data_IF_912246648326
#
_entry.id   IF_912246648326
#
_cell.length_a   1.000
_cell.length_b   1.000
_cell.length_c   1.000
_cell.angle_alpha   90.00
_cell.angle_beta   90.00
_cell.angle_gamma   90.00
#
_symmetry.space_group_name_H-M   'P 1'
#
loop_
_entity.id
_entity.type
_entity.pdbx_description
1 polymer ?
#
# COMPACT_ATOMS: atom_id res chain seq x y z
N UNK A 1 -25.57 33.64 52.14
CA UNK A 1 -25.83 33.51 50.47
C UNK A 1 -25.57 31.93 50.90
N UNK A 2 -26.56 31.07 50.14
CA UNK A 2 -25.74 29.69 50.11
C UNK A 2 -26.25 29.03 49.36
N UNK A 3 -25.39 28.82 48.78
CA UNK A 3 -26.05 28.39 46.73
C UNK A 3 -26.79 26.79 47.15
N UNK A 4 -27.19 26.43 46.65
CA UNK A 4 -28.29 25.00 46.28
C UNK A 4 -27.19 23.88 46.00
N UNK A 5 -26.30 23.02 46.24
CA UNK A 5 -25.94 21.94 45.51
C UNK A 5 -26.84 21.00 44.72
N UNK A 6 -26.71 20.86 43.67
CA UNK A 6 -27.67 20.01 42.89
C UNK A 6 -27.23 18.30 43.10
N UNK A 7 -27.84 17.91 44.14
CA UNK A 7 -28.02 16.84 44.33
C UNK A 7 -28.69 15.64 43.18
N UNK A 8 -28.20 15.40 42.06
CA UNK A 8 -29.16 14.89 40.81
C UNK A 8 -28.33 13.65 40.81
N UNK A 9 -27.38 12.68 41.48
CA UNK A 9 -26.61 11.87 40.56
C UNK A 9 -27.03 10.32 41.80
N UNK A 10 -27.97 10.20 42.54
CA UNK A 10 -28.17 9.03 43.16
C UNK A 10 -29.35 8.76 42.72
N UNK A 11 -30.55 9.07 42.57
CA UNK A 11 -32.03 8.96 41.93
C UNK A 11 -32.07 8.25 40.48
N UNK A 12 -30.63 8.26 39.54
CA UNK A 12 -31.08 7.87 38.20
C UNK A 12 -30.43 6.80 38.47
N UNK A 13 -29.29 6.30 38.91
CA UNK A 13 -28.39 4.77 39.38
C UNK A 13 -29.44 3.93 40.09
N UNK A 14 -29.66 4.33 40.87
CA UNK A 14 -30.90 3.89 41.59
C UNK A 14 -32.50 2.78 41.52
N UNK A 15 -32.47 4.12 40.44
CA UNK A 15 -33.61 3.65 39.41
C UNK A 15 -33.31 2.71 38.26
N UNK A 16 -32.40 2.45 37.55
CA UNK A 16 -31.60 1.53 36.78
C UNK A 16 -31.04 0.47 37.21
N UNK A 17 -30.61 0.44 38.65
CA UNK A 17 -30.73 -0.79 39.22
C UNK A 17 -31.64 -1.83 39.53
N UNK A 18 -32.89 -0.89 40.30
CA UNK A 18 -34.28 -1.41 41.04
C UNK A 18 -34.78 -2.15 39.57
N UNK A 19 -34.35 -1.44 38.06
CA UNK A 19 -35.76 -2.30 36.87
C UNK A 19 -34.57 -3.08 36.20
N UNK A 20 -33.46 -3.14 36.36
CA UNK A 20 -32.99 -4.13 36.07
C UNK A 20 -32.90 -5.62 37.50
N UNK A 21 -33.28 -5.75 38.57
CA UNK A 21 -33.52 -6.38 39.25
C UNK A 21 -34.67 -7.24 39.46
N UNK A 22 -35.93 -6.21 38.94
CA UNK A 22 -37.12 -6.67 38.69
C UNK A 22 -37.30 -7.41 37.41
N UNK A 23 -36.45 -7.98 36.83
CA UNK A 23 -36.82 -8.20 35.58
C UNK A 23 -35.51 -9.14 34.89
N UNK A 24 -35.62 -10.28 35.90
CA UNK A 24 -34.80 -11.20 35.29
C UNK A 24 -34.34 -12.13 33.84
N UNK A 25 -35.54 -11.84 32.94
CA UNK A 25 -35.67 -12.47 31.73
C UNK A 25 -34.42 -11.08 30.79
N UNK A 26 -34.52 -10.32 31.25
CA UNK A 26 -33.62 -8.95 30.70
C UNK A 26 -32.56 -9.43 30.74
N UNK A 27 -32.00 -9.67 31.79
CA UNK A 27 -30.55 -9.87 32.61
C UNK A 27 -30.32 -10.82 31.78
N UNK A 28 -30.85 -11.95 31.84
CA UNK A 28 -30.67 -12.93 30.90
C UNK A 28 -30.89 -13.02 29.27
N UNK A 29 -31.37 -12.24 28.92
CA UNK A 29 -31.12 -11.68 27.25
C UNK A 29 -29.76 -10.97 26.94
N UNK A 30 -29.55 -10.36 27.73
CA UNK A 30 -28.26 -9.32 27.71
C UNK A 30 -26.79 -10.13 27.64
N UNK A 31 -27.07 -11.04 28.68
CA UNK A 31 -25.84 -12.32 28.85
C UNK A 31 -25.78 -13.50 27.56
N UNK A 32 -27.31 -13.62 27.44
CA UNK A 32 -27.16 -14.31 26.13
C UNK A 32 -26.81 -13.99 24.92
N UNK A 33 -27.26 -12.62 24.30
CA UNK A 33 -27.26 -11.53 23.13
C UNK A 33 -25.57 -11.55 23.56
N UNK A 34 -24.89 -11.18 24.60
CA UNK A 34 -23.54 -10.49 24.64
C UNK A 34 -22.76 -12.35 24.18
N UNK A 35 -23.00 -12.87 24.52
CA UNK A 35 -22.13 -14.43 24.75
C UNK A 35 -22.31 -14.76 23.05
N UNK A 36 -23.46 -14.33 22.48
CA UNK A 36 -23.36 -15.02 21.32
C UNK A 36 -22.54 -13.94 20.35
N UNK A 37 -22.58 -12.72 20.80
CA UNK A 37 -21.44 -11.49 20.09
C UNK A 37 -20.26 -12.10 20.64
N UNK A 38 -19.63 -12.39 21.61
CA UNK A 38 -18.11 -12.94 21.91
C UNK A 38 -18.12 -14.20 20.68
N UNK A 39 -19.24 -15.16 20.57
CA UNK A 39 -19.01 -16.31 19.78
C UNK A 39 -18.85 -16.12 18.50
N UNK A 40 -19.55 -15.17 17.63
CA UNK A 40 -19.48 -14.76 16.36
C UNK A 40 -18.16 -13.75 16.24
N UNK A 41 -17.81 -12.76 16.88
CA UNK A 41 -16.45 -11.97 17.03
C UNK A 41 -15.56 -13.30 16.94
N UNK A 42 -15.41 -14.40 17.78
CA UNK A 42 -13.79 -15.38 17.94
C UNK A 42 -14.31 -16.15 16.48
N UNK A 43 -15.41 -16.13 16.08
CA UNK A 43 -15.50 -17.02 14.75
C UNK A 43 -15.13 -16.39 13.62
N UNK A 44 -15.21 -14.77 13.73
CA UNK A 44 -14.67 -14.09 12.44
C UNK A 44 -13.30 -14.10 12.26
N UNK A 45 -13.14 -13.98 13.69
CA UNK A 45 -11.17 -13.93 13.82
C UNK A 45 -10.56 -15.19 13.25
N UNK A 46 -11.69 -15.90 14.02
CA UNK A 46 -10.85 -17.50 13.32
C UNK A 46 -10.61 -17.43 11.68
N UNK A 47 -12.18 -17.58 11.76
CA UNK A 47 -11.92 -17.83 9.95
C UNK A 47 -10.56 -16.64 9.15
N UNK A 48 -11.02 -15.39 9.75
CA UNK A 48 -10.06 -14.26 8.79
C UNK A 48 -8.68 -15.15 8.77
N UNK A 49 -8.32 -15.75 10.45
CA UNK A 49 -6.19 -15.85 10.34
C UNK A 49 -6.49 -17.28 9.87
N UNK A 50 -7.20 -17.81 9.41
CA UNK A 50 -6.96 -19.65 9.42
C UNK A 50 -7.24 -19.65 7.66
N UNK A 51 -8.23 -18.76 7.10
CA UNK A 51 -8.62 -19.06 5.99
C UNK A 51 -8.11 -17.47 4.93
N UNK A 52 -7.19 -17.67 4.90
CA UNK A 52 -6.49 -16.52 4.33
C UNK A 52 -6.50 -17.27 2.96
N UNK A 53 -6.66 -16.13 1.93
CA UNK A 53 -7.19 -16.50 0.68
C UNK A 53 -6.18 -15.34 -0.29
N UNK A 54 -5.01 -14.86 0.96
CA UNK A 54 -3.95 -14.23 0.28
C UNK A 54 -2.17 -14.62 0.72
N UNK A 55 -1.70 -14.88 0.15
CA UNK A 55 -0.27 -15.44 -0.02
C UNK A 55 0.77 -14.59 -0.55
N UNK A 56 1.92 -14.52 0.28
CA UNK A 56 2.87 -14.04 0.00
C UNK A 56 3.82 -14.62 -0.66
N UNK A 57 4.60 -13.80 -1.57
CA UNK A 57 5.41 -14.48 -2.38
C UNK A 57 6.77 -13.55 -2.33
N UNK A 58 8.02 -14.23 -1.92
CA UNK A 58 9.24 -13.82 -2.33
C UNK A 58 10.18 -13.75 -3.02
N UNK A 59 10.95 -13.03 -3.82
CA UNK A 59 11.84 -13.19 -4.51
C UNK A 59 13.06 -12.66 -4.62
N UNK A 60 14.57 -12.65 -5.77
CA UNK A 60 15.57 -12.54 -5.05
C UNK A 60 16.07 -11.51 -4.80
N UNK A 61 15.48 -10.31 -5.51
CA UNK A 61 15.92 -9.35 -5.80
C UNK A 61 17.10 -8.74 -5.91
N UNK A 62 17.78 -9.43 -7.22
CA UNK A 62 19.18 -9.13 -6.89
C UNK A 62 19.64 -8.01 -7.96
N UNK A 63 20.39 -7.13 -7.26
CA UNK A 63 21.02 -6.04 -8.67
C UNK A 63 22.19 -6.98 -9.60
N UNK A 64 22.25 -7.25 -10.45
CA UNK A 64 23.33 -7.68 -11.85
C UNK A 64 23.50 -6.31 -12.63
N UNK A 65 25.27 -6.33 -12.54
CA UNK A 65 25.75 -5.42 -13.26
C UNK A 65 25.93 -5.99 -14.24
N UNK A 66 25.41 -5.42 -15.47
CA UNK A 66 25.70 -5.70 -17.29
C UNK A 66 26.65 -5.28 -17.48
N UNK A 67 27.59 -6.69 -18.28
CA UNK A 67 28.64 -6.25 -18.66
C UNK A 67 28.50 -5.61 -20.21
N UNK A 68 29.19 -4.26 -20.40
CA UNK A 68 29.02 -3.54 -21.62
C UNK A 68 29.87 -3.66 -22.31
N UNK A 69 29.47 -3.95 -24.02
CA UNK A 69 30.71 -3.64 -24.96
C UNK A 69 30.39 -2.33 -25.58
N UNK A 70 31.56 -1.95 -25.82
CA UNK A 70 31.54 -1.08 -27.48
C UNK A 70 30.57 -1.42 -28.26
N UNK A 71 30.19 -0.55 -29.17
CA UNK A 71 30.10 -1.15 -30.92
C UNK A 71 30.64 -1.06 -31.62
N UNK A 72 31.29 0.25 -31.42
CA UNK A 72 32.25 0.69 -32.06
C UNK A 72 33.17 1.55 -31.61
N UNK A 73 34.56 0.87 -31.47
CA UNK A 73 35.89 1.53 -30.66
C UNK A 73 35.96 2.79 -31.43
N UNK A 74 35.80 3.40 -30.19
CA UNK A 74 36.18 4.88 -29.51
C UNK A 74 34.79 6.00 -29.40
N UNK A 75 33.58 5.22 -29.81
CA UNK A 75 32.44 5.88 -29.81
C UNK A 75 31.74 5.20 -28.90
N UNK A 76 31.02 6.56 -27.52
CA UNK A 76 30.02 5.95 -26.78
C UNK A 76 28.86 5.79 -26.97
N UNK A 77 28.66 4.01 -27.34
CA UNK A 77 27.75 3.64 -27.88
C UNK A 77 28.16 2.09 -27.31
N UNK A 78 27.25 1.88 -25.94
CA UNK A 78 27.62 0.48 -25.94
C UNK A 78 26.15 -0.36 -25.77
N UNK A 79 26.70 -1.38 -26.46
CA UNK A 79 25.44 -2.63 -26.13
C UNK A 79 25.67 -3.58 -25.07
N UNK A 80 24.51 -4.28 -24.39
CA UNK A 80 24.43 -5.37 -23.53
C UNK A 80 23.19 -6.26 -23.38
N UNK A 81 22.99 -7.61 -23.16
CA UNK A 81 22.08 -7.95 -23.43
C UNK A 81 21.42 -8.80 -21.67
N UNK A 82 20.39 -8.70 -21.16
CA UNK A 82 19.80 -9.03 -19.85
C UNK A 82 18.73 -10.29 -20.23
N UNK A 83 18.49 -10.75 -19.78
CA UNK A 83 17.60 -11.50 -18.98
C UNK A 83 16.83 -12.08 -17.96
N UNK A 84 16.08 -12.35 -18.04
CA UNK A 84 15.19 -12.79 -16.56
C UNK A 84 14.16 -11.94 -16.40
N UNK A 85 13.52 -11.72 -15.43
CA UNK A 85 12.30 -10.81 -15.08
C UNK A 85 12.93 -9.84 -14.51
N UNK A 86 12.58 -8.82 -15.27
CA UNK A 86 13.50 -7.39 -14.31
C UNK A 86 12.34 -6.21 -14.04
N UNK A 87 12.81 -5.80 -13.02
CA UNK A 87 11.54 -4.64 -12.41
C UNK A 87 12.23 -3.30 -12.62
N UNK A 88 13.29 -2.99 -12.96
CA UNK A 88 14.08 -1.77 -13.18
C UNK A 88 15.23 -1.61 -13.44
N UNK A 89 16.12 -0.94 -13.79
CA UNK A 89 17.11 -0.46 -14.66
C UNK A 89 17.86 0.80 -14.02
N UNK A 90 18.91 1.10 -13.79
CA UNK A 90 19.77 2.39 -13.85
C UNK A 90 21.01 1.92 -14.18
N UNK A 91 20.98 3.41 -15.04
CA UNK A 91 22.13 3.68 -15.74
C UNK A 91 23.11 4.62 -15.58
N UNK A 92 23.97 4.85 -15.83
CA UNK A 92 25.12 5.99 -14.81
C UNK A 92 26.07 6.32 -15.61
N UNK A 93 26.32 7.63 -15.92
CA UNK A 93 27.47 8.01 -16.59
C UNK A 93 28.01 9.11 -16.11
N UNK A 94 29.44 8.96 -16.41
CA UNK A 94 30.69 10.16 -15.73
C UNK A 94 31.48 10.23 -16.83
N UNK A 95 32.53 11.33 -16.43
CA UNK A 95 33.27 12.00 -17.70
C UNK A 95 32.64 12.80 -18.59
N UNK A 96 31.43 12.37 -18.84
CA UNK A 96 30.72 13.29 -20.46
C UNK A 96 31.28 14.55 -20.94
N UNK A 97 30.75 15.38 -21.80
CA UNK A 97 31.04 16.45 -22.37
C UNK A 97 30.06 17.05 -21.41
N UNK A 98 30.09 18.29 -20.72
CA UNK A 98 28.91 18.44 -20.35
C UNK A 98 27.60 19.23 -21.66
N UNK A 99 26.61 18.72 -21.26
CA UNK A 99 25.56 19.67 -22.41
C UNK A 99 25.26 18.31 -23.26
N UNK A 100 25.72 17.40 -23.71
CA UNK A 100 25.56 15.88 -23.88
C UNK A 100 24.04 15.32 -23.35
N UNK A 101 23.77 14.44 -24.27
CA UNK A 101 22.57 13.59 -23.84
C UNK A 101 22.91 12.26 -23.88
N UNK A 102 22.49 11.30 -22.85
CA UNK A 102 22.41 10.05 -22.82
C UNK A 102 21.29 9.30 -23.17
N UNK A 103 21.31 8.78 -24.17
CA UNK A 103 19.67 7.94 -24.82
C UNK A 103 20.01 6.57 -24.39
N UNK A 104 19.40 6.14 -23.81
CA UNK A 104 19.54 4.42 -23.43
C UNK A 104 17.89 3.83 -24.14
N UNK A 105 18.44 3.07 -25.03
CA UNK A 105 17.23 2.07 -26.00
C UNK A 105 17.50 0.37 -25.40
N UNK A 106 15.99 0.13 -25.11
CA UNK A 106 15.36 -1.49 -24.68
C UNK A 106 14.93 -1.97 -26.21
N UNK A 107 15.34 -2.96 -26.87
CA UNK A 107 14.32 -3.63 -27.81
C UNK A 107 13.82 -4.56 -27.28
N UNK A 108 12.88 -4.62 -28.22
CA UNK A 108 11.36 -5.53 -27.81
C UNK A 108 10.48 -5.32 -26.25
N UNK A 109 11.02 -4.14 -25.37
CA UNK A 109 10.21 -3.99 -24.59
C UNK A 109 9.85 -2.07 -24.15
N UNK A 110 9.00 -1.69 -24.03
CA UNK A 110 8.72 -0.59 -23.45
C UNK A 110 9.05 -0.36 -21.94
N UNK A 111 9.59 0.22 -21.57
CA UNK A 111 10.04 0.66 -19.70
C UNK A 111 9.33 2.03 -19.39
N UNK A 112 9.18 2.22 -17.87
CA UNK A 112 8.54 3.52 -17.99
C UNK A 112 10.07 3.95 -17.04
N UNK A 113 9.95 5.54 -17.76
CA UNK A 113 11.20 6.80 -17.08
C UNK A 113 10.38 7.88 -16.99
N UNK A 114 10.83 8.47 -15.51
CA UNK A 114 10.84 10.04 -14.86
C UNK A 114 11.94 9.93 -14.36
N UNK A 115 12.26 11.52 -14.49
CA UNK A 115 13.50 12.53 -14.28
C UNK A 115 13.26 12.37 -12.52
N UNK A 116 12.04 11.88 -11.71
CA UNK A 116 11.69 11.88 -10.95
C UNK A 116 12.28 10.49 -9.96
N UNK A 117 12.14 9.68 -10.67
CA UNK A 117 12.40 8.45 -10.48
C UNK A 117 14.01 8.35 -9.51
N UNK A 118 13.87 8.24 -8.38
CA UNK A 118 15.24 7.72 -7.02
C UNK A 118 15.35 8.89 -6.94
N UNK A 119 14.62 9.86 -7.26
CA UNK A 119 15.46 11.82 -6.77
C UNK A 119 15.13 11.86 -5.16
N UNK A 120 15.86 12.13 -4.46
CA UNK A 120 16.09 12.52 -2.83
C UNK A 120 14.95 13.13 -2.06
N UNK A 121 13.79 13.42 -3.07
CA UNK A 121 12.40 13.90 -2.87
C UNK A 121 11.65 13.63 -3.28
N UNK A 122 11.47 12.38 -4.00
CA UNK A 122 10.71 11.41 -3.96
C UNK A 122 10.67 10.26 -3.31
N UNK A 123 9.10 10.09 -2.66
CA UNK A 123 8.53 9.29 -1.48
C UNK A 123 9.01 7.51 -2.37
N UNK A 124 8.25 7.32 -3.49
CA UNK A 124 8.23 6.23 -3.96
C UNK A 124 8.91 6.01 -5.57
N UNK A 125 9.43 5.06 -5.75
CA UNK A 125 10.05 4.45 -7.02
C UNK A 125 9.57 3.80 -7.34
N UNK A 126 8.08 4.42 -8.06
CA UNK A 126 6.69 3.74 -8.86
C UNK A 126 6.01 4.58 -9.64
N UNK A 127 5.82 4.14 -10.41
CA UNK A 127 4.94 4.76 -11.83
C UNK A 127 3.78 4.70 -12.08
N UNK A 128 3.14 3.42 -10.77
CA UNK A 128 1.65 3.20 -10.59
C UNK A 128 1.01 4.58 -10.69
N UNK A 129 -0.60 4.30 -10.54
CA UNK A 129 -2.13 4.94 -10.86
C UNK A 129 -1.41 5.92 -9.67
N UNK A 130 -1.21 5.68 -8.29
CA UNK A 130 -1.17 6.51 -7.18
C UNK A 130 0.04 6.48 -6.63
N UNK A 131 0.94 7.26 -7.76
CA UNK A 131 2.70 7.48 -7.15
C UNK A 131 2.67 9.07 -7.56
N UNK A 132 2.92 9.60 -6.32
CA UNK A 132 3.67 11.08 -6.92
C UNK A 132 4.24 11.49 -8.11
N UNK A 133 5.08 10.41 -9.18
CA UNK A 133 5.73 10.53 -9.99
C UNK A 133 5.34 9.76 -11.30
N UNK A 134 3.67 9.82 -11.14
CA UNK A 134 2.78 9.10 -12.73
C UNK A 134 2.62 9.87 -13.58
N UNK A 135 2.42 11.11 -13.26
CA UNK A 135 2.19 12.50 -13.79
C UNK A 135 3.70 12.47 -14.91
N UNK A 136 4.63 12.41 -14.35
CA UNK A 136 5.64 12.42 -15.03
C UNK A 136 6.59 11.37 -15.89
N UNK A 137 5.84 9.97 -15.76
CA UNK A 137 6.07 9.09 -15.80
C UNK A 137 6.04 8.95 -17.69
N UNK A 138 6.84 8.29 -18.62
CA UNK A 138 7.04 8.11 -19.87
C UNK A 138 7.07 6.59 -20.04
N UNK A 139 6.00 5.93 -21.03
CA UNK A 139 6.43 4.79 -21.14
C UNK A 139 6.86 4.75 -22.91
N UNK A 140 8.13 4.11 -22.91
CA UNK A 140 8.74 4.25 -24.24
C UNK A 140 10.00 3.30 -24.05
N UNK A 141 10.31 2.51 -25.46
CA UNK A 141 11.13 1.71 -25.74
C UNK A 141 12.40 2.80 -25.67
N UNK A 142 12.61 3.97 -25.73
CA UNK A 142 13.57 4.46 -25.81
C UNK A 142 13.45 6.00 -24.70
N UNK A 143 14.14 6.26 -23.74
CA UNK A 143 14.51 7.75 -22.98
C UNK A 143 16.00 8.28 -23.34
N UNK A 144 15.95 9.55 -22.51
CA UNK A 144 16.67 10.43 -23.27
C UNK A 144 17.03 11.68 -21.53
N UNK A 145 18.25 12.01 -21.27
CA UNK A 145 18.58 12.55 -20.02
C UNK A 145 19.66 13.77 -20.53
N UNK A 146 19.14 14.79 -19.87
CA UNK A 146 20.36 15.56 -20.11
C UNK A 146 21.74 15.26 -19.16
N UNK A 147 22.96 15.45 -19.86
CA UNK A 147 24.09 15.23 -19.01
C UNK A 147 24.50 16.73 -18.15
N UNK A 148 24.40 17.03 -16.76
CA UNK A 148 25.30 17.92 -16.09
C UNK A 148 26.16 18.02 -15.19
N UNK A 149 27.64 18.30 -14.96
CA UNK A 149 27.97 18.45 -14.81
C UNK A 149 29.13 17.09 -14.88
N UNK A 150 29.42 16.70 -15.75
CA UNK A 150 29.88 15.53 -16.40
C UNK A 150 29.52 14.18 -16.33
N UNK A 151 28.14 14.03 -15.79
CA UNK A 151 26.91 12.98 -15.23
C UNK A 151 25.96 12.78 -15.23
N UNK A 152 24.98 11.75 -15.60
CA UNK A 152 24.00 11.78 -15.34
C UNK A 152 23.44 10.37 -15.15
N UNK A 153 22.53 10.11 -14.14
CA UNK A 153 21.92 9.04 -14.04
C UNK A 153 20.34 8.81 -14.86
N UNK A 154 20.05 8.00 -15.46
CA UNK A 154 18.96 7.61 -16.02
C UNK A 154 18.80 5.99 -15.09
N UNK A 155 17.28 6.39 -14.92
CA UNK A 155 16.26 5.59 -13.96
C UNK A 155 15.15 4.93 -14.54
N UNK A 156 14.68 3.67 -14.90
CA UNK A 156 13.09 3.12 -15.19
C UNK A 156 13.25 2.13 -14.48
N UNK A 157 11.85 1.70 -14.25
CA UNK A 157 10.64 0.76 -14.86
C UNK A 157 10.39 -0.15 -15.67
N UNK A 158 10.81 -1.18 -15.87
CA UNK A 158 10.95 -2.42 -16.91
C UNK A 158 9.64 -3.34 -16.87
N UNK A 159 9.19 -3.55 -15.39
CA UNK A 159 7.79 -4.09 -15.29
C UNK A 159 7.06 -3.64 -13.93
N UNK A 160 5.83 -2.87 -14.24
CA UNK A 160 5.59 -2.70 -12.77
C UNK A 160 4.82 -3.49 -12.09
N UNK A 161 4.70 -5.53 -12.77
CA UNK A 161 4.18 -6.41 -12.25
C UNK A 161 4.96 -7.21 -11.03
N UNK A 162 6.06 -7.05 -11.58
CA UNK A 162 7.00 -7.67 -9.75
C UNK A 162 7.49 -6.76 -9.00
N UNK A 163 7.57 -7.28 -8.12
CA UNK A 163 7.47 -6.48 -6.42
C UNK A 163 9.10 -5.58 -6.80
N UNK A 164 9.35 -4.29 -6.46
CA UNK A 164 9.90 -3.65 -5.99
C UNK A 164 10.97 -3.98 -5.16
N UNK A 165 10.67 -4.54 -4.04
CA UNK A 165 11.67 -4.87 -3.01
C UNK A 165 11.41 -6.34 -2.52
N UNK A 166 10.96 -6.99 -3.72
CA UNK A 166 11.33 -8.51 -3.58
C UNK A 166 10.12 -9.34 -2.37
N UNK A 167 9.20 -7.86 -2.19
CA UNK A 167 8.18 -9.16 -1.92
C UNK A 167 6.64 -8.55 -2.07
N UNK A 168 6.14 -9.17 -2.75
CA UNK A 168 4.14 -9.81 -3.31
C UNK A 168 3.35 -10.38 -2.68
N UNK A 169 2.30 -9.73 -3.30
CA UNK A 169 0.81 -10.21 -2.36
C UNK A 169 0.26 -11.01 -3.65
N UNK A 170 -0.27 -12.05 -3.53
CA UNK A 170 -1.55 -12.93 -4.69
C UNK A 170 -2.79 -13.75 -3.89
N UNK A 171 -3.98 -13.14 -4.51
CA UNK A 171 -5.12 -13.90 -3.80
C UNK A 171 -5.14 -15.17 -4.51
N UNK A 172 -5.56 -16.13 -4.36
CA UNK A 172 -5.40 -17.65 -4.43
C UNK A 172 -6.45 -18.36 -4.01
N UNK A 173 -7.09 -19.55 -3.89
CA UNK A 173 -7.56 -20.55 -3.27
C UNK A 173 -6.93 -21.39 -2.28
N UNK A 174 -5.70 -21.52 -3.06
CA UNK A 174 -4.94 -22.58 -1.97
C UNK A 174 -2.85 -22.00 -2.37
N UNK A 175 -2.40 -22.67 -1.73
CA UNK A 175 -0.57 -22.80 -1.79
C UNK A 175 -0.26 -23.04 -3.27
N UNK A 176 -0.81 -24.27 -4.05
CA UNK A 176 -0.33 -24.82 -5.11
C UNK A 176 -0.72 -23.91 -6.07
N UNK A 177 -1.87 -23.55 -5.69
CA UNK A 177 -2.28 -22.41 -6.92
C UNK A 177 -1.60 -20.99 -6.45
N UNK A 178 -1.40 -20.65 -5.58
CA UNK A 178 -0.51 -19.54 -5.27
C UNK A 178 1.01 -19.70 -6.00
N UNK A 179 1.57 -20.90 -5.51
CA UNK A 179 3.05 -21.16 -6.31
C UNK A 179 2.91 -21.30 -7.94
N UNK A 180 1.88 -21.80 -8.46
CA UNK A 180 1.84 -21.65 -9.76
C UNK A 180 1.63 -20.08 -10.65
N UNK A 181 0.87 -19.18 -9.72
CA UNK A 181 0.79 -18.07 -10.03
C UNK A 181 1.90 -17.40 -10.12
N UNK A 182 2.61 -17.29 -8.96
CA UNK A 182 3.91 -16.63 -8.84
C UNK A 182 4.79 -17.21 -9.86
N UNK A 183 4.60 -18.66 -10.09
CA UNK A 183 6.04 -18.53 -10.78
C UNK A 183 5.64 -17.94 -12.33
N UNK A 184 4.03 -18.10 -12.79
CA UNK A 184 3.55 -17.67 -14.26
C UNK A 184 3.86 -15.92 -14.38
N UNK A 185 3.67 -15.46 -13.30
CA UNK A 185 4.38 -14.13 -13.33
C UNK A 185 5.36 -13.87 -13.50
N UNK A 186 6.71 -14.34 -12.67
CA UNK A 186 7.81 -14.39 -13.03
C UNK A 186 7.64 -14.90 -14.58
N UNK A 187 7.33 -16.12 -14.92
CA UNK A 187 7.66 -16.22 -16.49
C UNK A 187 7.33 -15.18 -17.49
N UNK A 188 6.42 -15.01 -17.04
CA UNK A 188 5.41 -14.06 -18.26
C UNK A 188 6.19 -12.58 -18.30
N UNK A 189 6.79 -12.02 -17.12
CA UNK A 189 8.24 -11.14 -17.12
C UNK A 189 9.29 -11.84 -17.46
N UNK A 190 9.62 -12.82 -17.51
CA UNK A 190 10.91 -13.14 -18.05
C UNK A 190 11.10 -13.20 -19.85
N UNK A 191 11.99 -11.65 -20.08
CA UNK A 191 12.37 -11.76 -21.48
C UNK A 191 13.63 -11.31 -21.46
N UNK A 192 13.96 -11.40 -22.75
CA UNK A 192 15.45 -10.97 -23.39
C UNK A 192 15.59 -9.80 -23.68
N UNK A 193 15.99 -8.65 -23.11
CA UNK A 193 16.26 -7.42 -23.88
C UNK A 193 17.55 -7.09 -23.93
N UNK A 194 17.65 -6.12 -25.46
CA UNK A 194 19.11 -5.68 -25.55
C UNK A 194 19.03 -4.88 -25.48
N UNK A 195 20.20 -3.89 -24.32
CA UNK A 195 19.75 -2.44 -24.29
C UNK A 195 21.06 -1.79 -24.96
N UNK A 196 20.55 -0.57 -25.30
CA UNK A 196 21.53 0.21 -26.14
C UNK A 196 21.79 1.47 -25.97
N UNK A 197 23.04 1.94 -25.15
CA UNK A 197 23.33 3.02 -24.15
C UNK A 197 24.51 3.75 -24.93
N UNK A 198 23.84 5.12 -25.27
CA UNK A 198 24.82 6.13 -26.51
C UNK A 198 24.59 7.60 -25.75
N UNK A 199 26.35 8.08 -25.99
CA UNK A 199 25.90 9.85 -25.97
C UNK A 199 26.59 10.36 -26.38
N UNK A 200 24.84 11.17 -26.86
CA UNK A 200 25.28 12.19 -27.85
C UNK A 200 25.58 14.03 -27.54
N UNK A 201 26.61 14.14 -28.14
CA UNK A 201 27.13 15.58 -28.29
C UNK A 201 26.76 16.49 -29.06
N UNK A 202 26.96 17.87 -29.20
CA UNK A 202 26.89 18.80 -30.43
C UNK A 202 26.95 18.18 -31.99
N UNK A 203 27.84 17.12 -31.86
CA UNK A 203 28.78 16.74 -32.77
C UNK A 203 28.04 15.35 -33.57
N UNK A 204 27.71 14.83 -32.84
CA UNK A 204 26.52 13.33 -32.83
C UNK A 204 26.87 12.59 -31.71
N UNK A 205 27.52 11.35 -32.05
CA UNK A 205 27.75 9.97 -31.34
C UNK A 205 29.67 10.74 -30.21
N UNK A 206 29.34 10.61 -28.76
CA UNK A 206 30.90 11.10 -27.99
C UNK A 206 31.46 10.42 -28.18
N UNK A 207 32.90 11.00 -28.02
CA UNK A 207 34.10 9.52 -27.67
C UNK A 207 34.24 9.03 -26.59
N UNK A 208 34.04 7.68 -26.70
CA UNK A 208 34.24 7.12 -25.36
C UNK A 208 35.13 7.01 -24.30
N UNK A 209 36.33 7.39 -24.81
CA UNK A 209 37.91 7.41 -23.61
C UNK A 209 37.78 8.18 -22.57
N UNK A 210 36.95 9.10 -22.21
CA UNK A 210 36.53 9.70 -21.36
C UNK A 210 35.38 9.10 -20.35
N UNK A 211 34.26 8.07 -20.74
CA UNK A 211 33.38 8.46 -20.40
C UNK A 211 33.39 7.22 -19.72
N UNK A 212 32.90 6.79 -18.17
CA UNK A 212 32.65 5.46 -17.75
C UNK A 212 31.18 5.55 -18.07
N UNK A 213 30.37 4.39 -17.95
CA UNK A 213 29.35 3.95 -18.02
C UNK A 213 28.95 2.66 -17.21
N UNK A 214 28.10 2.58 -16.74
CA UNK A 214 27.58 1.55 -15.89
C UNK A 214 26.08 1.32 -15.79
N UNK A 215 25.85 -0.04 -16.20
CA UNK A 215 24.38 -0.04 -16.11
C UNK A 215 23.73 -1.61 -14.82
N UNK A 216 23.03 -1.40 -14.19
CA UNK A 216 22.08 -2.10 -13.43
C UNK A 216 20.98 -2.43 -13.43
N UNK A 217 20.63 -3.59 -13.67
CA UNK A 217 19.44 -4.21 -13.52
C UNK A 217 18.79 -5.09 -12.38
N UNK A 218 17.72 -4.95 -12.02
CA UNK A 218 17.59 -6.03 -10.89
C UNK A 218 16.15 -7.36 -11.57
N UNK A 219 16.96 -8.31 -11.10
CA UNK A 219 16.18 -9.64 -11.59
C UNK A 219 15.77 -10.56 -10.33
N UNK A 220 14.46 -11.07 -10.82
CA UNK A 220 13.90 -11.95 -9.39
C UNK A 220 13.57 -13.01 -10.09
N UNK A 221 13.33 -14.13 -8.95
CA UNK A 221 13.52 -15.61 -9.25
C UNK A 221 12.71 -15.94 -8.06
N UNK A 222 11.61 -16.90 -8.16
CA UNK A 222 11.04 -17.15 -6.59
C UNK A 222 11.85 -17.62 -5.98
N UNK A 223 11.89 -17.37 -4.67
CA UNK A 223 12.43 -17.92 -3.48
C UNK A 223 11.64 -18.88 -2.45
N UNK A 224 10.47 -17.82 -1.96
CA UNK A 224 9.24 -18.91 -1.58
C UNK A 224 7.96 -18.29 -1.73
N UNK A 225 6.78 -19.01 -1.31
CA UNK A 225 5.22 -18.34 -1.42
C UNK A 225 4.77 -18.80 -0.42
N UNK A 226 4.32 -18.60 0.44
CA UNK A 226 3.46 -18.45 1.82
C UNK A 226 2.45 -17.77 2.24
N UNK A 227 1.38 -18.89 2.94
CA UNK A 227 0.33 -18.17 3.04
C UNK A 227 0.72 -17.40 4.16
N UNK A 228 -0.74 -15.52 3.54
CA UNK A 228 -0.08 -14.57 4.17
C UNK A 228 -0.97 -14.49 5.90
N UNK A 229 -0.37 -14.45 6.63
CA UNK A 229 -0.62 -14.57 8.35
C UNK A 229 -0.69 -13.26 8.78
N UNK A 230 -1.92 -12.68 9.26
CA UNK A 230 -2.08 -11.65 9.83
C UNK A 230 -1.75 -11.84 11.38
N UNK A 231 -1.72 -10.83 12.03
CA UNK A 231 -0.77 -10.96 13.34
C UNK A 231 -2.81 -11.22 14.09
N UNK A 232 -2.45 -12.53 14.71
CA UNK A 232 -4.42 -12.83 15.57
C UNK A 232 -4.26 -11.40 16.79
N UNK A 233 -3.00 -11.40 17.34
CA UNK A 233 -3.52 -10.41 18.32
C UNK A 233 -3.69 -8.84 17.60
N UNK A 234 -3.14 -8.63 16.26
CA UNK A 234 -3.71 -6.99 16.08
C UNK A 234 -4.95 -7.15 15.31
N UNK A 235 -5.35 -8.64 14.80
CA UNK A 235 -6.77 -8.54 14.28
C UNK A 235 -7.81 -8.57 15.10
N UNK A 236 -7.69 -9.44 16.58
CA UNK A 236 -8.01 -9.38 17.59
C UNK A 236 -8.62 -7.92 17.83
N UNK A 237 -7.60 -7.22 17.93
CA UNK A 237 -7.97 -5.98 18.49
C UNK A 237 -8.32 -5.05 17.62
N UNK A 238 -8.44 -4.76 16.32
CA UNK A 238 -9.34 -4.93 15.51
C UNK A 238 -10.72 -4.80 15.53
N UNK A 239 -10.88 -5.85 15.04
CA UNK A 239 -12.15 -6.53 15.19
C UNK A 239 -12.80 -6.34 16.56
N UNK A 240 -12.50 -6.40 17.86
CA UNK A 240 -12.79 -5.56 19.38
C UNK A 240 -13.30 -4.54 18.92
N UNK A 241 -12.48 -3.52 18.34
CA UNK A 241 -12.17 -1.91 18.46
C UNK A 241 -13.65 -1.57 17.86
N UNK A 242 -13.49 -2.49 16.36
CA UNK A 242 -15.40 -2.57 15.76
C UNK A 242 -16.41 -2.86 16.24
N UNK A 243 -16.78 -3.99 16.26
CA UNK A 243 -16.89 -4.80 17.21
C UNK A 243 -17.94 -3.50 18.43
N UNK A 244 -16.67 -2.64 19.51
CA UNK A 244 -17.34 -1.79 20.28
C UNK A 244 -17.87 -0.81 19.43
N UNK A 245 -17.69 -0.04 18.30
CA UNK A 245 -17.71 0.99 17.94
C UNK A 245 -19.26 0.74 17.36
N UNK A 246 -19.52 -0.50 16.74
CA UNK A 246 -20.86 -1.08 16.13
C UNK A 246 -22.09 -1.18 16.96
N UNK A 247 -21.65 -1.09 18.79
CA UNK A 247 -22.11 -1.77 19.47
C UNK A 247 -22.53 -0.22 20.50
N UNK A 248 -22.33 0.51 20.17
CA UNK A 248 -22.14 2.14 20.81
C UNK A 248 -22.87 2.80 19.95
N UNK A 249 -22.67 2.41 19.03
CA UNK A 249 -23.74 3.34 17.73
C UNK A 249 -24.98 2.38 18.03
N UNK A 250 -25.35 1.40 18.11
CA UNK A 250 -26.65 0.54 18.34
C UNK A 250 -26.84 0.92 20.13
N UNK A 251 -26.45 1.33 20.82
CA UNK A 251 -26.82 1.70 22.07
C UNK A 251 -27.35 3.47 21.61
N UNK A 252 -26.09 4.02 21.30
CA UNK A 252 -26.58 5.20 21.22
C UNK A 252 -28.10 5.83 20.76
N UNK A 253 -28.28 5.15 19.51
CA UNK A 253 -29.34 5.76 19.05
C UNK A 253 -30.74 5.62 19.92
N UNK A 254 -30.88 4.49 20.51
CA UNK A 254 -32.34 4.19 21.17
C UNK A 254 -32.01 5.03 22.67
N UNK A 255 -30.82 5.43 22.96
CA UNK A 255 -30.55 5.84 23.93
C UNK A 255 -31.05 7.59 23.75
N UNK A 256 -30.76 8.18 22.75
CA UNK A 256 -30.63 9.73 22.14
C UNK A 256 -32.63 9.72 21.97
N UNK A 257 -33.45 9.12 21.45
CA UNK A 257 -34.47 8.94 21.36
C UNK A 257 -35.25 8.95 22.83
N UNK A 258 -34.94 8.27 23.28
CA UNK A 258 -35.36 7.99 24.75
C UNK A 258 -35.38 9.56 25.57
N UNK A 259 -33.76 9.78 25.75
CA UNK A 259 -33.62 11.55 26.36
C UNK A 259 -34.28 12.51 25.45
N UNK A 260 -34.67 12.48 23.97
CA UNK A 260 -35.50 13.47 23.56
C UNK A 260 -36.73 13.15 23.92
N UNK A 261 -37.34 12.27 24.10
CA UNK A 261 -38.86 11.80 24.41
C UNK A 261 -38.84 12.48 25.44
N UNK A 262 -38.17 12.03 26.89
CA UNK A 262 -38.16 12.89 28.21
C UNK A 262 -37.94 14.03 28.57
N UNK A 263 -37.19 14.21 27.30
CA UNK A 263 -37.00 16.15 27.15
C UNK A 263 -38.51 16.41 27.03
N UNK A 264 -39.03 16.18 26.03
CA UNK A 264 -40.27 16.60 25.61
C UNK A 264 -41.14 16.65 26.34
N UNK A 265 -41.76 15.44 26.98
CA UNK A 265 -42.58 15.06 27.98
C UNK A 265 -42.22 16.09 29.41
N UNK A 266 -40.86 16.52 29.54
CA UNK A 266 -40.84 17.37 31.09
C UNK A 266 -41.29 18.67 30.60
N UNK A 267 -40.87 19.31 29.21
CA UNK A 267 -41.54 20.32 28.79
C UNK A 267 -42.72 20.75 28.97
N UNK A 268 -43.35 19.44 27.98
CA UNK A 268 -44.88 19.87 28.15
C UNK A 268 -45.04 19.52 29.47
N UNK A 269 -44.92 19.50 30.46
CA UNK A 269 -45.39 19.54 31.71
C UNK A 269 -45.35 20.71 32.32
N UNK A 270 -44.25 21.66 32.01
CA UNK A 270 -43.98 22.38 32.55
C UNK A 270 -44.73 23.33 32.21
N UNK A 271 -45.37 22.91 30.60
CA UNK A 271 -46.16 24.59 29.80
C UNK A 271 -46.87 24.11 30.16
N UNK A 272 -47.70 23.08 30.90
CA UNK A 272 -49.05 22.50 31.13
C UNK A 272 -49.46 23.28 32.77
N UNK A 273 -48.40 23.36 33.60
CA UNK A 273 -48.42 23.58 35.07
C UNK A 273 -48.27 25.40 35.09
N UNK A 274 -47.52 26.17 33.84
CA UNK A 274 -47.91 27.33 33.69
C UNK A 274 -49.11 28.44 33.38
N UNK A 275 -49.40 27.33 32.74
CA UNK A 275 -50.88 27.81 32.06
C UNK A 275 -51.81 27.86 32.92
N UNK A 276 -52.53 29.55 32.81
CA UNK A 276 -53.54 30.05 33.53
C UNK A 276 -54.42 29.04 33.91
N UNK A 277 -55.05 28.58 35.18
CA UNK A 277 -56.59 28.09 35.52
C UNK A 277 -57.76 28.85 34.85
N UNK A 278 -58.31 28.32 33.83
CA UNK A 278 -59.45 29.08 33.30
C UNK A 278 -60.68 29.57 34.48
#
# INVERSE_FOLDING_TARGET
>A
MATPSIEISGSARDGMRKSMSRNPNMLRTMIGTGLVLVLVLAFAVYSNTVDSEYYGYTTTNEPVDLQLNEEIEGEASWQTTSTGALTWINVTISGAPAGSTLRVVASSVDWYHSPLLGAPDAENFNCGEWSEVTETCVLSDTHEVGVTDGGSTLRGIVSMELPLEGLGYLQSDDLDTAQESAQTLIANNNEAIVWTITVFDDDGIAESHSINVSAVVVSHEIVSVAEFKLDPVQESVYSFATLVGCFSLLLALPLMVYYSAMYKAKRDERIRSEAPEP
#
